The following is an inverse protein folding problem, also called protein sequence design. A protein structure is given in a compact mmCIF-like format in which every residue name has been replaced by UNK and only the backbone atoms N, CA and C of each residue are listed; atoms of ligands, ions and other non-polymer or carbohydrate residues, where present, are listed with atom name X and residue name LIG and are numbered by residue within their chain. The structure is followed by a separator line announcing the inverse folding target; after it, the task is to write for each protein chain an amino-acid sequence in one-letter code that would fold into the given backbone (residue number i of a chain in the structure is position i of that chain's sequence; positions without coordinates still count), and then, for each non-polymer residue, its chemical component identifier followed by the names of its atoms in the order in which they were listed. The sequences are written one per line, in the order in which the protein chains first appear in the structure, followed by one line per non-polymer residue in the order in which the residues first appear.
data_IF_935128519628
#
_entry.id   IF_935128519628
#
_cell.length_a   1.000
_cell.length_b   1.000
_cell.length_c   1.000
_cell.angle_alpha   90.00
_cell.angle_beta   90.00
_cell.angle_gamma   90.00
#
_symmetry.space_group_name_H-M   'P 1'
#
loop_
_entity.id
_entity.type
_entity.pdbx_description
1 polymer ?
#
# COMPACT_ATOMS: atom_id res chain seq x y z
N UNK A 1 39.33 76.70 51.84
CA UNK A 1 38.74 76.77 53.38
C UNK A 1 37.23 76.05 53.18
N UNK A 2 37.22 74.99 53.19
CA UNK A 2 36.67 74.47 54.41
C UNK A 2 35.17 74.60 54.08
N UNK A 3 34.25 73.57 54.50
CA UNK A 3 33.95 72.45 54.60
C UNK A 3 32.85 72.18 54.34
N UNK A 4 31.91 70.39 54.08
CA UNK A 4 31.21 69.72 54.70
C UNK A 4 29.98 70.27 54.22
N UNK A 5 28.75 69.51 53.87
CA UNK A 5 28.97 67.95 53.44
C UNK A 5 28.31 67.59 52.76
N UNK A 6 28.78 66.79 51.80
CA UNK A 6 27.53 65.33 50.67
C UNK A 6 27.30 64.31 51.48
N UNK A 7 25.96 64.35 51.71
CA UNK A 7 25.63 63.60 52.99
C UNK A 7 25.65 62.48 51.91
N UNK A 8 26.33 61.50 51.98
CA UNK A 8 26.33 60.09 51.61
C UNK A 8 25.36 59.42 52.55
N UNK A 9 24.64 59.04 52.85
CA UNK A 9 23.88 58.30 52.96
C UNK A 9 23.58 57.09 52.45
N UNK A 10 24.73 56.51 53.29
CA UNK A 10 24.99 54.89 53.94
C UNK A 10 23.94 53.93 52.97
N UNK A 11 24.33 53.32 51.72
CA UNK A 11 23.36 52.45 51.89
C UNK A 11 24.22 51.03 51.53
N UNK A 12 25.02 50.50 53.00
CA UNK A 12 25.94 49.72 52.70
C UNK A 12 24.63 49.06 53.59
N UNK A 13 23.78 47.95 52.33
CA UNK A 13 22.91 47.17 53.01
C UNK A 13 22.04 46.34 51.51
N UNK A 14 22.27 46.92 50.86
CA UNK A 14 21.47 46.36 49.27
C UNK A 14 22.07 45.38 48.59
N UNK A 15 23.03 44.96 48.80
CA UNK A 15 24.01 44.12 47.55
C UNK A 15 23.35 42.88 47.51
N UNK A 16 23.00 42.54 48.83
CA UNK A 16 22.30 41.01 49.05
C UNK A 16 21.45 40.98 48.86
N UNK A 17 20.24 41.71 48.97
CA UNK A 17 19.11 41.50 48.36
C UNK A 17 18.85 41.93 46.96
N UNK A 18 19.55 42.42 46.25
CA UNK A 18 19.88 42.58 45.17
C UNK A 18 20.35 41.45 43.77
N UNK A 19 21.29 40.66 45.00
CA UNK A 19 22.03 39.36 44.48
C UNK A 19 20.54 38.25 44.34
N UNK A 20 20.08 38.35 45.89
CA UNK A 20 19.41 37.12 45.83
C UNK A 20 17.99 37.22 44.87
N UNK A 21 17.49 38.80 44.72
CA UNK A 21 16.41 38.93 44.14
C UNK A 21 16.83 38.51 42.53
N UNK A 22 17.38 39.03 41.78
CA UNK A 22 18.72 38.73 40.87
C UNK A 22 18.81 37.13 40.38
N UNK A 23 19.32 36.42 41.24
CA UNK A 23 19.10 34.83 41.64
C UNK A 23 17.61 34.28 41.16
N UNK A 24 16.64 34.75 41.91
CA UNK A 24 15.18 34.27 41.60
C UNK A 24 14.65 34.86 40.68
N UNK A 25 14.98 35.67 40.09
CA UNK A 25 14.62 35.92 38.67
C UNK A 25 15.18 34.80 37.59
N UNK A 26 16.35 35.09 37.87
CA UNK A 26 16.98 34.11 36.40
C UNK A 26 16.22 32.71 37.01
N UNK A 27 15.99 32.10 38.38
CA UNK A 27 15.80 31.05 38.44
C UNK A 27 14.07 30.31 37.92
N UNK A 28 13.30 31.89 37.77
CA UNK A 28 12.12 31.65 37.43
C UNK A 28 11.99 31.79 36.05
N UNK A 29 12.92 32.06 35.41
CA UNK A 29 13.47 32.58 33.90
C UNK A 29 13.25 30.84 33.34
N UNK A 30 14.68 30.65 33.90
CA UNK A 30 15.12 29.21 33.86
C UNK A 30 13.61 28.12 33.96
N UNK A 31 12.69 28.32 34.75
CA UNK A 31 11.91 27.21 34.94
C UNK A 31 10.73 27.34 34.02
N UNK A 32 10.40 28.65 33.39
CA UNK A 32 9.74 29.23 32.65
C UNK A 32 10.09 28.24 31.11
N UNK A 33 11.35 28.63 30.71
CA UNK A 33 11.86 27.82 29.69
C UNK A 33 11.86 26.38 29.20
N UNK A 34 12.06 25.22 30.87
CA UNK A 34 12.38 24.41 31.47
C UNK A 34 10.73 23.65 31.16
N UNK A 35 9.75 24.25 31.61
CA UNK A 35 8.09 24.08 31.77
C UNK A 35 7.57 24.14 30.47
N UNK A 36 7.96 24.92 28.94
CA UNK A 36 7.46 24.95 27.93
C UNK A 36 8.71 23.96 27.01
N UNK A 37 9.70 23.36 27.56
CA UNK A 37 10.70 22.52 26.85
C UNK A 37 10.09 21.23 26.58
N UNK A 38 9.69 20.68 25.81
CA UNK A 38 8.79 19.48 25.61
C UNK A 38 9.63 18.28 26.19
N UNK A 39 10.96 18.20 25.35
CA UNK A 39 12.21 17.33 25.51
C UNK A 39 12.25 17.01 27.00
N UNK A 40 11.74 18.64 28.11
CA UNK A 40 12.53 18.51 29.19
C UNK A 40 11.38 17.15 30.01
N UNK A 41 10.32 17.42 29.48
CA UNK A 41 8.99 16.38 30.02
C UNK A 41 8.71 15.11 29.48
N UNK A 42 9.88 14.93 28.26
CA UNK A 42 9.59 13.41 27.32
C UNK A 42 11.09 12.58 27.44
N UNK A 43 12.18 12.81 28.69
CA UNK A 43 13.14 12.69 28.97
C UNK A 43 13.32 11.28 29.92
N UNK A 44 13.60 9.92 29.43
CA UNK A 44 13.93 8.52 29.52
C UNK A 44 15.12 8.81 30.67
N UNK A 45 15.63 10.34 31.05
CA UNK A 45 16.39 9.72 32.62
C UNK A 45 16.11 9.71 34.00
N UNK A 46 15.71 8.26 34.09
CA UNK A 46 15.04 8.01 35.52
C UNK A 46 14.51 8.48 36.98
N UNK A 47 15.76 9.12 37.37
CA UNK A 47 15.95 10.06 38.60
C UNK A 47 15.50 11.03 37.97
N UNK A 48 15.08 11.87 36.72
CA UNK A 48 14.57 13.12 35.89
C UNK A 48 13.22 12.99 36.38
N UNK A 49 12.77 11.64 35.25
CA UNK A 49 11.24 11.67 35.23
C UNK A 49 10.73 11.01 36.62
N UNK A 50 11.16 10.24 37.63
CA UNK A 50 10.81 10.53 39.10
C UNK A 50 10.49 11.62 39.95
N UNK A 51 11.39 12.47 39.71
CA UNK A 51 11.23 13.73 40.37
C UNK A 51 10.06 14.23 39.36
N UNK A 52 9.65 14.54 38.12
CA UNK A 52 8.77 15.29 37.74
C UNK A 52 7.35 14.47 37.87
N UNK A 53 7.60 13.21 37.91
CA UNK A 53 6.46 12.63 38.37
C UNK A 53 5.77 12.81 39.43
N UNK A 54 6.60 12.82 40.69
CA UNK A 54 6.26 13.04 41.99
C UNK A 54 5.74 14.93 42.10
N UNK A 55 6.92 15.70 41.58
CA UNK A 55 6.73 17.31 42.02
C UNK A 55 5.32 17.61 40.89
N UNK A 56 5.01 17.05 39.49
CA UNK A 56 3.94 17.58 38.64
C UNK A 56 3.41 16.57 38.09
N UNK A 57 3.39 15.71 38.70
CA UNK A 57 2.28 14.63 37.75
C UNK A 57 1.27 14.95 36.84
N UNK A 58 0.37 15.83 37.34
CA UNK A 58 -0.47 16.51 35.85
C UNK A 58 0.13 16.77 34.93
N UNK A 59 1.29 17.86 34.62
CA UNK A 59 2.24 17.91 33.35
C UNK A 59 2.97 17.00 32.85
N UNK A 60 3.04 16.27 33.62
CA UNK A 60 4.04 14.82 33.34
C UNK A 60 3.01 14.21 32.86
N UNK A 61 2.06 13.91 33.10
CA UNK A 61 1.01 12.55 32.27
C UNK A 61 0.27 13.60 31.31
N UNK A 62 0.05 14.24 30.63
CA UNK A 62 -0.32 15.20 29.72
C UNK A 62 0.51 15.34 28.58
N UNK A 63 2.39 14.88 28.69
CA UNK A 63 3.47 15.12 27.90
C UNK A 63 3.21 13.56 27.64
N UNK A 64 3.60 12.81 28.86
CA UNK A 64 3.29 11.52 27.89
C UNK A 64 2.38 10.72 27.54
N UNK A 65 0.87 11.42 28.05
CA UNK A 65 0.12 10.94 26.70
C UNK A 65 -0.30 11.53 25.06
N UNK A 66 0.24 12.67 25.22
CA UNK A 66 1.02 13.25 23.49
C UNK A 66 1.67 11.95 23.00
N UNK A 67 2.97 11.82 23.92
CA UNK A 67 3.80 10.73 23.03
C UNK A 67 2.86 9.51 22.94
N UNK A 68 2.23 9.04 23.73
CA UNK A 68 1.87 7.86 23.70
C UNK A 68 0.32 7.87 21.98
N UNK A 69 0.06 8.73 22.17
CA UNK A 69 -0.78 9.17 20.92
C UNK A 69 -0.34 9.38 19.54
N UNK A 70 0.55 9.60 19.57
CA UNK A 70 2.30 9.56 18.69
C UNK A 70 2.75 8.58 17.95
N UNK A 71 2.96 7.84 19.00
CA UNK A 71 3.62 6.42 19.06
C UNK A 71 2.77 5.62 18.26
N UNK A 72 1.49 5.13 18.49
CA UNK A 72 0.13 4.58 18.46
C UNK A 72 0.20 5.00 17.09
N UNK A 73 -0.36 6.04 16.63
CA UNK A 73 -0.67 6.59 15.23
C UNK A 73 0.47 6.26 14.40
N UNK A 74 1.81 6.53 15.29
CA UNK A 74 3.07 5.98 13.74
C UNK A 74 2.83 4.98 13.29
N UNK A 75 2.51 3.46 14.77
CA UNK A 75 2.40 2.38 13.85
C UNK A 75 1.33 1.91 13.55
N UNK A 76 0.18 2.86 14.10
CA UNK A 76 -1.05 2.19 12.67
C UNK A 76 -0.31 3.02 11.57
N UNK A 77 0.20 3.84 11.07
CA UNK A 77 0.38 4.46 9.48
C UNK A 77 1.28 3.40 9.20
N UNK A 78 2.69 2.97 9.75
CA UNK A 78 3.39 1.83 9.60
C UNK A 78 2.84 0.60 8.99
N UNK A 79 1.98 -0.04 9.98
CA UNK A 79 1.29 -1.15 9.53
C UNK A 79 -0.21 -0.48 8.22
N UNK A 80 -0.64 0.47 8.28
CA UNK A 80 -1.34 0.79 6.95
C UNK A 80 -0.44 0.49 5.41
N UNK A 81 0.43 1.47 5.49
CA UNK A 81 2.16 1.48 4.72
C UNK A 81 2.34 -0.06 4.36
N UNK A 82 2.72 -0.61 5.36
CA UNK A 82 2.86 -1.91 5.22
C UNK A 82 1.80 -3.05 4.32
N UNK A 83 0.73 -2.79 4.68
CA UNK A 83 -0.23 -3.47 3.94
C UNK A 83 -0.89 -3.17 2.57
N UNK A 84 -0.87 -1.78 2.37
CA UNK A 84 -0.89 -1.17 0.80
C UNK A 84 0.40 -1.32 0.34
N UNK A 85 1.71 -1.76 0.40
CA UNK A 85 2.61 -1.83 -0.43
C UNK A 85 2.47 -3.88 -0.45
N UNK A 86 2.12 -4.49 0.36
CA UNK A 86 1.72 -5.85 -0.25
C UNK A 86 1.13 -6.38 -0.84
N UNK A 87 -0.36 -5.13 -0.70
CA UNK A 87 -1.63 -5.19 -1.89
C UNK A 87 -1.05 -4.84 -3.28
N UNK A 88 -0.21 -3.87 -3.45
CA UNK A 88 0.51 -3.53 -4.75
C UNK A 88 1.47 -4.19 -5.37
N UNK A 89 2.22 -5.02 -4.75
CA UNK A 89 2.59 -6.13 -4.95
C UNK A 89 2.56 -7.33 -5.54
N UNK A 90 1.05 -7.49 -5.01
CA UNK A 90 0.47 -8.63 -5.15
C UNK A 90 -0.78 -8.58 -6.63
N UNK A 91 -0.91 -7.18 -6.58
CA UNK A 91 -1.59 -6.80 -7.94
C UNK A 91 -0.89 -6.90 -9.53
N UNK A 92 0.06 -6.37 -9.16
CA UNK A 92 1.22 -6.34 -9.99
C UNK A 92 1.21 -7.73 -10.12
N UNK A 93 1.12 -8.38 -9.63
CA UNK A 93 1.87 -10.21 -9.75
C UNK A 93 0.55 -10.59 -10.47
N UNK A 94 -0.70 -10.37 -10.24
CA UNK A 94 -1.83 -10.63 -10.50
C UNK A 94 -1.91 -10.41 -12.25
N UNK A 95 -1.65 -9.01 -12.59
CA UNK A 95 -2.07 -8.56 -13.86
C UNK A 95 -1.01 -9.18 -14.66
N UNK A 96 0.37 -9.53 -14.01
CA UNK A 96 1.04 -10.32 -15.14
C UNK A 96 0.91 -11.31 -15.53
N UNK A 97 0.14 -12.41 -14.22
CA UNK A 97 -0.45 -13.53 -14.81
C UNK A 97 -1.54 -13.51 -15.55
N UNK A 98 -2.65 -12.55 -15.10
CA UNK A 98 -3.98 -12.21 -15.98
C UNK A 98 -2.94 -12.04 -17.63
N UNK A 99 -2.53 -11.18 -17.81
CA UNK A 99 -1.89 -10.84 -19.12
C UNK A 99 -1.39 -12.09 -19.81
N UNK A 100 -0.42 -12.77 -19.22
CA UNK A 100 0.24 -14.26 -19.63
C UNK A 100 -0.72 -15.48 -20.19
N UNK A 101 -2.50 -15.17 -19.23
CA UNK A 101 -3.23 -16.05 -19.74
C UNK A 101 -3.86 -15.58 -21.36
N UNK A 102 -4.18 -14.20 -20.83
CA UNK A 102 -4.52 -13.47 -22.24
C UNK A 102 -3.92 -13.80 -23.53
N UNK A 103 -2.37 -13.83 -23.48
CA UNK A 103 -2.01 -14.13 -24.56
C UNK A 103 -1.84 -15.63 -24.95
N UNK A 104 -1.86 -16.56 -23.95
CA UNK A 104 -1.97 -17.96 -24.16
C UNK A 104 -3.52 -18.12 -24.89
N UNK A 105 -4.25 -17.56 -23.79
CA UNK A 105 -5.81 -17.94 -24.76
C UNK A 105 -6.18 -17.47 -26.09
N UNK A 106 -5.26 -16.05 -26.56
CA UNK A 106 -5.30 -15.54 -28.04
C UNK A 106 -4.54 -16.73 -28.79
N UNK A 107 -3.72 -17.30 -28.32
CA UNK A 107 -2.95 -18.74 -29.50
C UNK A 107 -3.29 -19.31 -29.08
N UNK A 108 -3.75 -19.78 -28.61
CA UNK A 108 -4.78 -21.24 -28.49
C UNK A 108 -6.19 -20.79 -29.39
N UNK A 109 -6.92 -19.84 -28.98
CA UNK A 109 -7.82 -19.73 -30.34
C UNK A 109 -7.69 -18.87 -31.77
N UNK A 110 -6.68 -18.57 -31.68
CA UNK A 110 -5.81 -18.21 -32.94
C UNK A 110 -6.19 -19.88 -33.69
N UNK A 111 -5.49 -20.82 -33.35
CA UNK A 111 -4.89 -21.91 -33.57
C UNK A 111 -6.54 -22.66 -33.95
N UNK A 112 -7.28 -22.68 -32.92
CA UNK A 112 -9.05 -22.96 -33.29
C UNK A 112 -9.79 -22.29 -33.98
N UNK A 113 -9.26 -21.71 -34.20
CA UNK A 113 -10.13 -20.48 -35.35
C UNK A 113 -9.46 -21.14 -36.97
N UNK A 114 -8.51 -21.36 -36.94
CA UNK A 114 -7.95 -21.94 -38.38
C UNK A 114 -7.95 -23.15 -38.59
N UNK A 115 -8.13 -24.01 -37.68
CA UNK A 115 -8.88 -25.53 -37.59
C UNK A 115 -10.49 -25.43 -37.84
N UNK A 116 -11.03 -24.41 -37.68
CA UNK A 116 -12.64 -24.44 -38.12
C UNK A 116 -12.65 -23.70 -39.20
N UNK A 117 -11.47 -23.35 -39.85
CA UNK A 117 -11.72 -22.34 -41.25
C UNK A 117 -11.44 -23.21 -42.49
N UNK A 118 -10.34 -24.48 -42.30
CA UNK A 118 -10.34 -25.43 -42.80
C UNK A 118 -11.67 -26.84 -42.71
N UNK A 119 -11.89 -26.94 -41.78
CA UNK A 119 -13.15 -27.28 -41.36
C UNK A 119 -14.71 -26.92 -42.08
N UNK A 120 -14.87 -25.91 -41.90
CA UNK A 120 -15.98 -24.98 -43.19
C UNK A 120 -15.64 -25.09 -44.34
N UNK A 121 -14.39 -25.50 -44.94
CA UNK A 121 -13.95 -25.31 -46.32
C UNK A 121 -14.45 -26.82 -47.10
N UNK A 122 -14.22 -27.69 -45.80
CA UNK A 122 -14.39 -29.21 -45.94
C UNK A 122 -15.69 -29.35 -46.26
N UNK A 123 -16.61 -28.81 -45.03
CA UNK A 123 -17.86 -29.34 -45.09
C UNK A 123 -18.65 -28.64 -46.38
N UNK A 124 -18.07 -27.49 -47.07
CA UNK A 124 -18.55 -26.92 -48.30
C UNK A 124 -18.32 -27.67 -49.53
N UNK A 125 -17.14 -28.37 -49.39
CA UNK A 125 -16.62 -29.23 -50.24
C UNK A 125 -17.42 -30.45 -50.37
N UNK A 126 -17.88 -31.27 -49.23
CA UNK A 126 -18.54 -32.41 -48.90
C UNK A 126 -20.05 -31.82 -49.68
N UNK A 127 -20.92 -30.59 -49.51
CA UNK A 127 -21.73 -30.35 -49.50
C UNK A 127 -21.90 -30.23 -51.34
N UNK A 128 -21.34 -29.32 -51.94
CA UNK A 128 -21.13 -29.22 -53.49
C UNK A 128 -21.11 -31.03 -54.13
N UNK A 129 -20.29 -31.95 -53.45
CA UNK A 129 -20.06 -33.22 -53.30
C UNK A 129 -21.18 -34.12 -53.68
N UNK A 130 -22.24 -33.66 -52.21
CA UNK A 130 -23.31 -34.55 -52.36
C UNK A 130 -24.34 -34.06 -53.73
N UNK A 131 -24.18 -32.76 -54.02
CA UNK A 131 -25.45 -32.03 -55.03
C UNK A 131 -24.81 -33.08 -56.42
N UNK A 132 -23.85 -33.18 -56.71
CA UNK A 132 -22.91 -33.81 -57.87
C UNK A 132 -23.46 -35.12 -57.83
N UNK A 133 -22.99 -35.81 -57.01
CA UNK A 133 -22.93 -37.46 -56.90
C UNK A 133 -24.35 -38.23 -56.20
N UNK A 134 -24.61 -38.68 -57.18
CA UNK A 134 -25.42 -39.82 -56.10
C UNK A 134 -24.52 -40.52 -54.80
N UNK A 135 -25.54 -41.16 -53.78
CA UNK A 135 -24.79 -41.14 -52.64
C UNK A 135 -23.99 -42.59 -52.28
N UNK A 136 -24.44 -43.33 -53.13
CA UNK A 136 -23.54 -44.86 -53.71
C UNK A 136 -21.91 -44.61 -54.33
N UNK A 137 -22.22 -43.17 -55.68
CA UNK A 137 -21.33 -42.50 -56.21
C UNK A 137 -20.06 -41.75 -55.21
N UNK A 138 -20.69 -40.87 -54.38
CA UNK A 138 -20.23 -40.35 -53.47
C UNK A 138 -19.51 -41.12 -52.76
N UNK A 139 -19.84 -42.44 -51.80
CA UNK A 139 -18.75 -43.24 -51.26
C UNK A 139 -17.79 -43.73 -51.64
N UNK A 140 -18.26 -43.63 -52.75
CA UNK A 140 -16.77 -44.65 -53.64
C UNK A 140 -15.71 -43.38 -53.70
N UNK A 141 -16.42 -41.56 -54.41
CA UNK A 141 -15.22 -40.99 -54.69
C UNK A 141 -14.88 -40.62 -52.98
N UNK A 142 -15.54 -40.15 -51.83
CA UNK A 142 -14.89 -39.78 -50.71
C UNK A 142 -13.73 -40.64 -49.91
N UNK A 143 -14.31 -42.16 -50.39
CA UNK A 143 -13.36 -42.91 -49.84
C UNK A 143 -12.61 -43.15 -48.50
N UNK A 144 -13.75 -43.10 -47.48
CA UNK A 144 -13.12 -42.49 -46.50
C UNK A 144 -12.38 -43.96 -45.45
N UNK A 145 -11.22 -43.41 -44.99
CA UNK A 145 -10.36 -44.38 -44.30
C UNK A 145 -10.21 -44.48 -43.04
N UNK A 146 -11.23 -43.67 -42.42
CA UNK A 146 -11.43 -43.26 -40.62
C UNK A 146 -12.76 -43.44 -40.26
N UNK A 147 -12.93 -43.59 -39.10
CA UNK A 147 -13.96 -43.50 -38.31
C UNK A 147 -14.90 -42.12 -38.26
N UNK A 148 -13.86 -41.11 -38.19
CA UNK A 148 -13.85 -39.74 -37.67
C UNK A 148 -14.58 -39.43 -39.46
N UNK A 149 -14.25 -39.94 -40.13
CA UNK A 149 -14.85 -38.86 -41.64
C UNK A 149 -16.23 -39.41 -41.83
N UNK A 150 -16.08 -40.66 -41.35
CA UNK A 150 -17.58 -40.89 -41.71
C UNK A 150 -18.41 -40.53 -41.10
N UNK A 151 -18.14 -40.46 -39.65
CA UNK A 151 -18.98 -39.58 -38.53
C UNK A 151 -19.24 -37.51 -38.94
N UNK A 152 -17.88 -37.17 -39.99
CA UNK A 152 -18.46 -35.80 -40.04
C UNK A 152 -19.33 -35.81 -40.99
N UNK A 153 -19.85 -37.53 -42.37
CA UNK A 153 -20.51 -37.00 -43.36
C UNK A 153 -21.83 -36.91 -42.73
N UNK A 154 -21.78 -38.05 -41.51
CA UNK A 154 -23.41 -37.96 -40.64
C UNK A 154 -23.91 -37.08 -39.70
N UNK A 155 -22.92 -36.22 -39.44
CA UNK A 155 -22.73 -35.04 -38.49
C UNK A 155 -22.71 -34.10 -38.41
N UNK A 156 -22.75 -33.32 -39.49
CA UNK A 156 -22.69 -31.85 -40.46
C UNK A 156 -23.19 -30.96 -39.46
N UNK A 157 -24.84 -30.99 -38.70
CA UNK A 157 -24.84 -30.71 -37.65
C UNK A 157 -24.28 -30.11 -36.76
N UNK A 158 -23.73 -31.10 -36.06
CA UNK A 158 -23.27 -30.87 -34.77
C UNK A 158 -21.81 -30.15 -34.92
N UNK A 159 -21.34 -30.39 -35.93
CA UNK A 159 -19.70 -29.76 -36.15
C UNK A 159 -20.09 -28.09 -36.84
N UNK A 160 -20.81 -28.12 -37.23
CA UNK A 160 -21.27 -26.17 -37.48
C UNK A 160 -21.51 -25.45 -36.37
N UNK A 161 -21.67 -25.79 -35.35
CA UNK A 161 -21.89 -25.52 -33.77
C UNK A 161 -20.52 -25.10 -32.93
N UNK A 162 -19.79 -25.93 -33.36
CA UNK A 162 -18.01 -26.14 -32.60
C UNK A 162 -17.44 -24.75 -33.31
N UNK A 163 -17.64 -24.39 -33.92
CA UNK A 163 -17.00 -23.48 -34.78
C UNK A 163 -18.00 -21.88 -34.94
N UNK A 164 -19.13 -22.21 -34.57
CA UNK A 164 -19.94 -20.73 -34.72
C UNK A 164 -19.96 -19.95 -33.00
#
# INVERSE_FOLDING_TARGET
MSEVEEKASDTQGGGFLAGVFNFVFMFALVFVILWNWDGFWQTDIGPLSRAQQSVFPVKFNEEQLKLSRIQNNNQLIEQMERRTDSYEQNMVAAEKDAKEAREALAAVRSLESEKCRYYDTALRMIDLLTRKYSEDELKQTLSCTSPECEEILVSKHQAFEVCS
#
